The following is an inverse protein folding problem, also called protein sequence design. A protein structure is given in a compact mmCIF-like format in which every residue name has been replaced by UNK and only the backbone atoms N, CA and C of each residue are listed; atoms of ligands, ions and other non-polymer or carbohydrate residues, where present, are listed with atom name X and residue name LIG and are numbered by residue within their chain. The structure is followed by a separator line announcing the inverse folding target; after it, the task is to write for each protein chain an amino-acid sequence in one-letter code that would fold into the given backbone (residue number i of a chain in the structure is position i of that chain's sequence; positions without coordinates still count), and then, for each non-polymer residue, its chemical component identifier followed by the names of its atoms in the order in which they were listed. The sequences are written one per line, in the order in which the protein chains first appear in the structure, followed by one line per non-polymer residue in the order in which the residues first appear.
data_IF_912425578929
#
_entry.id   IF_912425578929
#
_cell.length_a   1.000
_cell.length_b   1.000
_cell.length_c   1.000
_cell.angle_alpha   90.00
_cell.angle_beta   90.00
_cell.angle_gamma   90.00
#
_symmetry.space_group_name_H-M   'P 1'
#
loop_
_entity.id
_entity.type
_entity.pdbx_description
1 polymer ?
#
# COMPACT_ATOMS: atom_id res chain seq x y z
N UNK A 1 8.37 -11.66 -7.19
CA UNK A 1 6.95 -12.40 -7.35
C UNK A 1 6.45 -13.02 -6.46
N UNK A 2 7.15 -13.85 -5.07
CA UNK A 2 7.14 -14.66 -4.04
C UNK A 2 6.35 -13.13 -3.08
N UNK A 3 6.54 -12.61 -2.78
CA UNK A 3 6.23 -10.80 -1.82
C UNK A 3 4.53 -11.19 -2.36
N UNK A 4 4.30 -10.64 -3.46
CA UNK A 4 2.93 -10.56 -4.43
C UNK A 4 1.99 -11.64 -3.63
N UNK A 5 2.49 -13.08 -3.71
CA UNK A 5 1.70 -13.80 -3.41
C UNK A 5 2.47 -14.42 -2.60
N UNK A 6 2.30 -13.43 -1.49
CA UNK A 6 2.67 -14.02 0.49
C UNK A 6 1.66 -14.40 0.94
N UNK A 7 0.37 -14.81 0.76
CA UNK A 7 -0.29 -15.78 1.81
C UNK A 7 -0.54 -17.24 0.72
N UNK A 8 -0.14 -17.10 -0.13
CA UNK A 8 0.11 -18.52 -0.23
C UNK A 8 1.82 -19.34 -0.68
N UNK A 9 2.51 -18.22 -0.64
CA UNK A 9 3.79 -19.00 -0.61
C UNK A 9 4.58 -18.73 0.17
N UNK A 10 5.67 -19.95 1.21
CA UNK A 10 6.55 -19.47 2.22
C UNK A 10 7.36 -17.91 1.65
N UNK A 11 7.88 -17.66 3.19
CA UNK A 11 8.24 -16.30 3.56
C UNK A 11 9.75 -16.42 2.93
N UNK A 12 10.72 -16.59 2.44
CA UNK A 12 12.12 -16.38 3.16
C UNK A 12 12.36 -14.53 3.68
N UNK A 13 13.92 -14.81 3.99
CA UNK A 13 14.05 -13.85 4.40
C UNK A 13 14.03 -12.34 3.22
N UNK A 14 14.65 -12.15 2.08
CA UNK A 14 14.73 -11.71 1.21
C UNK A 14 12.87 -10.88 0.97
N UNK A 15 12.05 -12.06 1.13
CA UNK A 15 10.68 -11.21 1.02
C UNK A 15 9.88 -10.56 1.83
N UNK A 16 10.68 -10.91 3.14
CA UNK A 16 9.84 -10.07 4.30
C UNK A 16 11.23 -8.52 4.12
N UNK A 17 12.24 -8.80 3.86
CA UNK A 17 12.98 -7.26 3.96
C UNK A 17 12.83 -6.52 2.91
N UNK A 18 12.11 -6.90 1.88
CA UNK A 18 11.84 -5.68 0.58
C UNK A 18 10.69 -5.17 0.89
N UNK A 19 9.35 -6.11 1.72
CA UNK A 19 8.24 -5.79 2.00
C UNK A 19 8.65 -4.42 3.10
N UNK A 20 9.40 -4.78 4.01
CA UNK A 20 9.77 -3.96 4.80
C UNK A 20 10.25 -2.45 4.03
N UNK A 21 11.16 -2.83 3.35
CA UNK A 21 11.44 -1.54 2.51
C UNK A 21 10.58 -0.72 2.19
N UNK A 22 9.62 -1.52 1.18
CA UNK A 22 8.19 -0.73 0.89
C UNK A 22 7.41 -0.13 1.28
N UNK A 23 7.56 -0.26 2.39
CA UNK A 23 6.43 0.98 3.52
C UNK A 23 7.23 1.40 3.99
N UNK A 24 8.55 1.92 3.34
CA UNK A 24 9.46 3.01 3.49
C UNK A 24 8.65 4.05 2.26
N UNK A 25 8.55 3.02 1.45
CA UNK A 25 8.65 3.75 0.02
C UNK A 25 6.94 3.90 -0.53
N UNK A 26 6.37 4.10 0.56
CA UNK A 26 4.88 4.29 0.16
C UNK A 26 4.34 6.23 0.01
N UNK A 27 5.11 6.56 0.07
CA UNK A 27 5.20 8.21 0.00
C UNK A 27 5.20 8.64 -1.32
N UNK A 28 6.85 7.90 -2.82
CA UNK A 28 7.72 7.82 -3.73
C UNK A 28 6.07 6.65 -4.23
N UNK A 29 5.46 5.81 -4.00
CA UNK A 29 4.92 5.47 -4.31
C UNK A 29 3.35 6.21 -4.81
N UNK A 30 3.13 6.82 -4.21
CA UNK A 30 1.82 7.73 -4.18
C UNK A 30 1.99 8.73 -5.15
N UNK A 31 3.03 9.12 -5.13
CA UNK A 31 4.06 10.38 -6.32
C UNK A 31 4.11 9.59 -7.38
N UNK A 32 4.70 8.45 -7.67
CA UNK A 32 4.98 7.60 -8.33
C UNK A 32 3.16 7.62 -9.26
N UNK A 33 2.12 7.73 -8.72
CA UNK A 33 0.55 7.09 -9.12
C UNK A 33 0.16 8.48 -9.55
N UNK A 34 0.72 9.48 -9.06
CA UNK A 34 -0.10 10.83 -9.22
C UNK A 34 0.57 10.93 -10.83
N UNK A 35 2.14 10.95 -10.69
CA UNK A 35 2.82 11.28 -12.01
C UNK A 35 2.38 10.71 -13.19
N UNK A 36 2.07 9.08 -12.84
CA UNK A 36 1.36 8.64 -14.11
C UNK A 36 0.17 8.64 -14.82
N UNK A 37 -0.50 8.85 -13.42
CA UNK A 37 -1.77 9.76 -13.54
C UNK A 37 -2.15 11.14 -14.62
N UNK A 38 -1.41 11.84 -13.98
CA UNK A 38 -0.90 12.97 -14.75
C UNK A 38 -0.62 13.16 -15.90
N UNK A 39 0.36 12.55 -16.60
CA UNK A 39 0.87 12.25 -17.47
C UNK A 39 0.16 11.95 -18.69
N UNK A 40 -0.79 9.96 -18.10
CA UNK A 40 -1.87 10.15 -19.04
C UNK A 40 -3.09 10.49 -19.61
N UNK A 41 -3.51 11.94 -18.28
CA UNK A 41 -4.67 12.70 -18.37
C UNK A 41 -4.21 13.70 -19.36
N UNK A 42 -2.99 14.44 -19.09
CA UNK A 42 -2.67 15.71 -19.63
C UNK A 42 -1.77 15.65 -20.84
N UNK A 43 -2.88 16.33 -21.52
CA UNK A 43 -2.40 16.41 -23.08
C UNK A 43 -1.10 16.91 -23.65
N UNK A 44 -0.42 17.77 -22.68
CA UNK A 44 0.50 18.90 -23.11
C UNK A 44 1.07 19.12 -21.43
N UNK A 45 2.32 19.02 -21.71
CA UNK A 45 3.10 19.06 -20.51
C UNK A 45 3.47 20.20 -20.06
N UNK A 46 3.14 21.51 -20.60
CA UNK A 46 3.46 22.77 -20.56
C UNK A 46 2.30 23.46 -19.67
N UNK A 47 0.91 23.05 -19.71
CA UNK A 47 -0.15 23.15 -18.91
C UNK A 47 -0.46 22.18 -17.82
N UNK A 48 -0.72 23.05 -17.15
CA UNK A 48 -1.12 21.80 -15.41
C UNK A 48 -3.33 22.20 -15.91
N UNK A 49 -3.37 20.75 -16.54
CA UNK A 49 -4.65 20.59 -16.41
C UNK A 49 -5.36 19.86 -15.15
N UNK A 50 -6.29 19.37 -15.11
CA UNK A 50 -6.66 19.33 -13.57
C UNK A 50 -6.32 18.09 -12.76
N UNK A 51 -5.28 18.79 -11.74
CA UNK A 51 -4.93 17.64 -11.34
C UNK A 51 -5.64 17.63 -10.08
N UNK A 52 -6.74 17.64 -9.91
CA UNK A 52 -7.92 16.98 -8.66
C UNK A 52 -8.37 15.97 -9.32
N UNK A 53 -8.17 15.53 -10.26
CA UNK A 53 -8.69 14.18 -10.92
C UNK A 53 -7.45 13.25 -10.68
N UNK A 54 -6.60 13.28 -10.39
CA UNK A 54 -5.41 12.24 -10.46
C UNK A 54 -4.74 12.28 -9.03
N UNK A 55 -5.40 13.39 -8.11
CA UNK A 55 -4.97 13.35 -6.61
C UNK A 55 -6.20 13.43 -5.63
N UNK A 56 -6.92 14.51 -5.36
CA UNK A 56 -8.21 13.81 -4.65
C UNK A 56 -9.01 13.36 -5.27
N UNK A 57 -9.03 13.45 -6.68
CA UNK A 57 -10.50 12.88 -7.04
C UNK A 57 -10.58 11.15 -7.51
N UNK A 58 -9.13 10.73 -6.97
CA UNK A 58 -9.14 9.65 -6.97
C UNK A 58 -9.72 8.56 -5.70
N UNK A 59 -11.13 8.36 -5.08
CA UNK A 59 -11.32 7.63 -3.79
C UNK A 59 -11.11 6.08 -4.45
N UNK A 60 -10.76 5.97 -5.14
CA UNK A 60 -10.38 3.84 -5.06
C UNK A 60 -8.90 3.47 -5.27
N UNK A 61 -8.68 3.91 -6.30
CA UNK A 61 -7.06 3.94 -6.85
C UNK A 61 -5.72 4.13 -5.69
N UNK A 62 -5.75 5.51 -5.38
CA UNK A 62 -5.15 6.19 -4.38
C UNK A 62 -5.00 5.42 -2.70
N UNK A 63 -6.00 5.12 -2.35
CA UNK A 63 -6.41 4.45 -0.96
C UNK A 63 -5.65 3.07 -1.06
N UNK A 64 -5.96 2.72 -2.03
CA UNK A 64 -5.24 1.08 -2.35
C UNK A 64 -3.80 1.39 -2.94
N UNK A 65 -3.40 1.84 -3.57
CA UNK A 65 -1.79 2.40 -3.72
C UNK A 65 -1.17 2.94 -2.19
N UNK A 66 -1.67 3.35 -1.82
CA UNK A 66 -0.99 3.44 0.34
C UNK A 66 -1.06 2.28 0.92
N UNK A 67 -2.68 1.75 0.84
CA UNK A 67 -2.45 0.61 1.77
C UNK A 67 -1.61 -0.46 1.12
N UNK A 68 -0.90 -1.18 -0.21
CA UNK A 68 -0.32 -2.18 -0.70
C UNK A 68 0.95 -1.78 0.18
N UNK A 69 1.99 -1.19 0.45
CA UNK A 69 3.21 -1.77 1.42
C UNK A 69 2.70 -2.64 2.75
N UNK A 70 1.74 -1.99 3.28
CA UNK A 70 1.30 -2.41 4.84
C UNK A 70 0.36 -3.81 4.38
N UNK A 71 -0.11 -3.82 3.45
CA UNK A 71 -0.98 -5.09 2.81
C UNK A 71 -0.17 -6.46 2.76
N UNK A 72 1.24 -6.06 2.17
CA UNK A 72 1.81 -7.41 2.08
C UNK A 72 3.02 -7.44 2.81
N UNK A 73 3.05 -6.93 4.05
CA UNK A 73 3.82 -7.18 5.25
C UNK A 73 2.61 -7.63 6.13
N UNK A 74 1.40 -7.14 5.96
CA UNK A 74 0.72 -8.13 6.88
C UNK A 74 0.16 -9.74 6.86
N UNK A 75 -0.32 -9.56 5.23
CA UNK A 75 -0.03 -11.10 4.94
C UNK A 75 1.01 -11.93 4.80
N UNK A 76 2.26 -11.53 4.87
CA UNK A 76 3.47 -12.70 5.25
C UNK A 76 3.44 -12.78 6.94
N UNK A 77 3.07 -11.86 7.65
CA UNK A 77 2.99 -11.68 9.08
C UNK A 77 1.79 -12.77 9.16
N UNK A 78 0.71 -12.87 8.84
CA UNK A 78 0.19 -13.79 8.71
C UNK A 78 0.49 -15.16 8.40
N UNK A 79 0.92 -15.11 6.85
CA UNK A 79 1.20 -16.21 6.53
C UNK A 79 2.87 -17.07 7.43
N UNK A 80 3.50 -16.58 8.12
CA UNK A 80 4.34 -16.56 8.98
C UNK A 80 3.52 -17.37 10.41
N UNK A 81 2.87 -16.72 10.62
CA UNK A 81 2.18 -17.36 11.70
C UNK A 81 1.18 -18.74 11.77
N UNK A 82 0.63 -18.65 10.22
CA UNK A 82 0.09 -20.22 9.62
C UNK A 82 1.45 -21.16 9.76
N UNK A 83 2.36 -21.10 9.28
CA UNK A 83 3.50 -22.15 9.33
C UNK A 83 4.08 -22.69 10.32
N UNK A 84 4.73 -21.41 11.31
CA UNK A 84 5.23 -21.51 12.77
C UNK A 84 3.99 -22.13 13.66
N UNK A 85 2.91 -21.18 13.98
CA UNK A 85 1.67 -21.21 14.79
C UNK A 85 2.62 -20.80 16.06
N UNK A 86 3.42 -19.68 16.09
CA UNK A 86 4.06 -18.72 17.23
C UNK A 86 3.24 -17.85 16.91
N UNK A 87 2.16 -16.84 17.73
CA UNK A 87 1.42 -15.93 18.08
C UNK A 87 2.20 -14.43 18.37
N UNK A 88 3.52 -14.74 18.96
CA UNK A 88 4.68 -13.76 18.68
C UNK A 88 5.78 -14.24 17.93
N UNK A 89 6.74 -13.24 17.16
CA UNK A 89 6.14 -11.79 16.80
C UNK A 89 5.13 -11.76 15.67
N UNK A 90 4.44 -12.65 15.20
CA UNK A 90 3.99 -12.68 13.93
C UNK A 90 2.21 -12.05 13.68
N UNK A 91 1.72 -12.06 15.09
CA UNK A 91 0.20 -12.07 14.70
C UNK A 91 0.54 -10.57 15.51
N UNK A 92 1.68 -10.02 16.29
CA UNK A 92 1.78 -8.63 17.34
C UNK A 92 1.98 -7.53 15.80
N UNK A 93 2.84 -8.16 14.95
CA UNK A 93 3.13 -7.68 13.65
C UNK A 93 2.48 -7.23 12.72
N UNK A 94 1.66 -8.40 12.85
CA UNK A 94 -0.11 -8.13 11.84
C UNK A 94 -0.71 -7.18 11.93
N UNK A 95 -1.18 -6.96 13.54
CA UNK A 95 -1.73 -5.85 13.82
C UNK A 95 -1.37 -4.67 13.73
N UNK A 96 0.11 -4.52 13.70
CA UNK A 96 0.68 -3.58 13.41
C UNK A 96 0.47 -3.09 12.44
N UNK A 97 1.02 -3.96 10.92
CA UNK A 97 0.40 -3.05 9.58
C UNK A 97 -0.55 -3.03 9.35
N UNK A 98 -1.63 -3.83 10.17
CA UNK A 98 -3.72 -3.56 9.99
C UNK A 98 -3.93 -2.27 10.25
N UNK A 99 -3.45 -1.48 11.52
CA UNK A 99 -3.52 -0.23 11.76
C UNK A 99 -3.45 0.58 10.57
N UNK A 100 -2.48 0.07 9.34
CA UNK A 100 -2.17 1.45 8.26
C UNK A 100 -4.03 1.55 7.24
N UNK A 101 -4.38 0.30 7.40
CA UNK A 101 -5.74 -0.30 6.82
C UNK A 101 -6.90 0.90 7.50
N UNK A 102 -7.05 0.97 8.44
CA UNK A 102 -7.55 1.89 9.27
C UNK A 102 -7.69 3.65 9.30
N UNK A 103 -6.39 3.79 9.83
CA UNK A 103 -5.82 5.26 8.86
C UNK A 103 -6.07 5.87 7.41
N UNK A 104 -5.87 5.01 6.37
CA UNK A 104 -6.32 5.18 4.70
C UNK A 104 -7.93 4.98 4.73
N UNK A 105 -8.66 4.31 5.54
CA UNK A 105 -10.23 4.03 4.95
C UNK A 105 -10.75 5.59 5.97
N UNK A 106 -10.04 6.25 7.05
CA UNK A 106 -10.79 7.16 7.91
C UNK A 106 -9.97 8.35 6.99
N UNK A 107 -8.70 8.21 6.47
CA UNK A 107 -8.51 9.51 5.52
C UNK A 107 -9.27 9.48 4.29
N UNK A 108 -9.86 8.77 3.47
CA UNK A 108 -10.43 8.73 2.57
C UNK A 108 -12.04 8.74 3.07
N UNK A 109 -12.32 8.22 3.98
CA UNK A 109 -13.83 8.93 4.62
C UNK A 109 -13.70 10.65 4.56
N UNK A 110 -13.24 11.36 5.22
CA UNK A 110 -12.94 12.48 4.94
C UNK A 110 -12.54 12.97 4.41
N UNK A 111 -11.57 12.71 3.14
CA UNK A 111 -11.74 13.09 1.87
C UNK A 111 -13.12 12.92 0.83
N UNK A 112 -13.97 12.20 0.92
CA UNK A 112 -15.34 11.81 0.60
C UNK A 112 -16.24 12.86 0.60
N UNK A 113 -16.02 13.52 2.55
CA UNK A 113 -17.35 14.52 3.03
C UNK A 113 -16.71 16.17 3.06
N UNK A 114 -15.97 16.20 2.68
CA UNK A 114 -14.56 17.57 2.74
C UNK A 114 -15.25 17.56 1.08
#
# INVERSE_FOLDING_TARGET
WRMIIAPFAFVNFADFWLADQLNSLVTPLMDFHFSICFFLTNGNFTEAGDMHKCGSGSLIIRPIVNCLPAWFRFAQCVRRYRDSKEAFPHLVNAGKYATTFLVVITATLKHYYE
#
